data_IF_957718759894
#
_entry.id   IF_957718759894
#
_cell.length_a   1.000
_cell.length_b   1.000
_cell.length_c   1.000
_cell.angle_alpha   90.00
_cell.angle_beta   90.00
_cell.angle_gamma   90.00
#
_symmetry.space_group_name_H-M   'P 1'
#
loop_
_entity.id
_entity.type
_entity.pdbx_description
1 polymer ?
#
# COMPACT_ATOMS: atom_id res chain seq x y z
N UNK A 1 17.60 -0.86 -1.32
CA UNK A 1 18.90 -0.76 -1.87
C UNK A 1 19.63 0.66 -1.49
N UNK A 2 20.67 0.43 -0.98
CA UNK A 2 21.47 1.75 -0.53
C UNK A 2 22.74 2.29 -1.61
N UNK A 3 22.93 3.26 -1.59
CA UNK A 3 24.11 3.72 -2.11
C UNK A 3 24.60 4.63 -1.14
N UNK A 4 26.07 4.54 -1.06
CA UNK A 4 26.81 5.77 -0.71
C UNK A 4 27.80 6.48 -1.69
N UNK A 5 27.85 7.84 -1.28
CA UNK A 5 29.07 8.67 -2.14
C UNK A 5 30.14 7.82 -2.61
N UNK A 6 30.51 7.16 -4.16
CA UNK A 6 31.31 6.74 -4.72
C UNK A 6 31.39 5.60 -4.56
N UNK A 7 30.02 4.77 -4.16
CA UNK A 7 30.75 3.64 -3.64
C UNK A 7 29.36 2.32 -4.85
N UNK A 8 29.65 1.48 -4.95
CA UNK A 8 28.18 0.57 -6.06
C UNK A 8 26.83 0.59 -4.74
N UNK A 9 25.69 0.61 -5.83
CA UNK A 9 24.67 0.05 -4.51
C UNK A 9 24.65 -1.31 -4.03
N UNK A 10 24.44 -0.93 -2.86
CA UNK A 10 24.06 -2.14 -2.43
C UNK A 10 23.00 -2.57 -1.70
N UNK A 11 22.35 -4.27 -1.76
CA UNK A 11 21.15 -4.35 -1.84
C UNK A 11 20.72 -5.40 -0.29
N UNK A 12 20.04 -5.02 1.23
CA UNK A 12 19.86 -5.37 2.15
C UNK A 12 18.36 -5.80 1.87
N UNK A 13 18.11 -6.96 2.69
CA UNK A 13 16.69 -7.84 3.14
C UNK A 13 16.51 -7.50 4.06
N UNK A 14 15.25 -6.77 4.09
CA UNK A 14 14.66 -6.57 5.27
C UNK A 14 14.54 -7.97 6.27
N UNK A 15 14.91 -7.58 7.63
CA UNK A 15 13.85 -8.98 8.35
C UNK A 15 12.73 -8.98 8.44
N UNK A 16 11.83 -9.96 8.32
CA UNK A 16 10.56 -10.52 8.13
C UNK A 16 9.63 -9.89 9.36
N UNK A 17 10.65 -9.77 10.64
CA UNK A 17 10.19 -9.50 11.99
C UNK A 17 9.63 -7.99 12.59
N UNK A 18 10.36 -6.84 11.28
CA UNK A 18 10.13 -5.43 11.44
C UNK A 18 9.07 -5.37 10.62
N UNK A 19 9.15 -6.07 9.85
CA UNK A 19 7.96 -5.51 8.25
C UNK A 19 6.42 -6.29 9.18
N UNK A 20 5.61 -5.01 9.39
CA UNK A 20 4.42 -5.36 10.04
C UNK A 20 3.36 -5.22 9.03
N UNK A 21 2.78 -6.54 9.03
CA UNK A 21 1.64 -5.80 7.91
C UNK A 21 0.35 -6.41 8.65
N UNK A 22 -0.66 -5.47 7.91
CA UNK A 22 -2.30 -5.90 8.27
C UNK A 22 -2.94 -7.00 6.87
N UNK A 23 -4.00 -7.99 7.48
CA UNK A 23 -4.64 -8.46 7.14
C UNK A 23 -5.94 -7.64 6.47
N UNK A 24 -6.48 -7.79 5.37
CA UNK A 24 -7.40 -7.14 4.88
C UNK A 24 -8.71 -7.94 4.86
N UNK A 25 -9.93 -7.93 5.96
CA UNK A 25 -11.02 -8.42 6.00
C UNK A 25 -12.24 -7.57 5.81
N UNK A 26 -13.26 -8.13 5.83
CA UNK A 26 -14.44 -7.62 6.01
C UNK A 26 -15.05 -7.39 7.17
N UNK A 27 -15.73 -6.58 7.94
CA UNK A 27 -16.53 -6.69 8.81
C UNK A 27 -18.00 -7.79 9.06
N UNK A 28 -18.69 -7.99 7.67
CA UNK A 28 -19.88 -8.41 7.15
C UNK A 28 -19.91 -9.18 6.67
N UNK A 29 -18.49 -9.46 5.88
CA UNK A 29 -18.52 -10.62 4.71
C UNK A 29 -16.69 -11.64 5.09
N UNK A 30 -17.41 -12.40 5.54
CA UNK A 30 -16.21 -13.49 5.98
C UNK A 30 -15.68 -14.55 5.09
N UNK A 31 -15.82 -14.14 3.22
CA UNK A 31 -15.78 -14.68 2.93
C UNK A 31 -14.70 -13.75 1.81
N UNK A 32 -14.26 -12.52 1.98
CA UNK A 32 -13.33 -11.41 2.02
C UNK A 32 -12.40 -12.05 2.67
N UNK A 33 -11.79 -12.70 3.87
CA UNK A 33 -10.62 -13.30 3.96
C UNK A 33 -10.21 -14.18 3.19
N UNK A 34 -10.72 -14.83 2.68
CA UNK A 34 -10.28 -16.24 1.86
C UNK A 34 -9.49 -15.72 0.55
N UNK A 35 -9.29 -14.09 0.18
CA UNK A 35 -8.62 -13.57 -0.65
C UNK A 35 -7.07 -13.01 -0.27
N UNK A 36 -6.92 -13.32 1.06
CA UNK A 36 -5.61 -13.81 1.53
C UNK A 36 -4.63 -11.96 0.84
N UNK A 37 -5.62 -11.03 1.20
CA UNK A 37 -4.93 -9.88 0.98
C UNK A 37 -4.40 -9.27 2.03
N UNK A 38 -3.07 -8.90 2.38
CA UNK A 38 -2.33 -8.26 3.42
C UNK A 38 -1.78 -6.42 2.51
N UNK A 39 -1.25 -5.64 3.90
CA UNK A 39 -1.22 -4.76 3.56
C UNK A 39 0.27 -4.24 4.54
N UNK A 40 1.49 -3.92 3.95
CA UNK A 40 2.54 -3.06 5.08
C UNK A 40 1.68 -2.03 6.14
N UNK A 41 2.15 -1.91 7.20
CA UNK A 41 1.17 -1.03 7.88
C UNK A 41 1.38 0.76 7.89
N UNK A 42 3.20 0.82 7.54
CA UNK A 42 3.84 1.95 7.74
C UNK A 42 3.85 1.96 6.14
N UNK A 43 3.94 3.29 5.64
CA UNK A 43 4.17 3.98 3.64
C UNK A 43 5.21 4.83 4.75
N UNK A 44 6.19 4.09 3.75
CA UNK A 44 7.82 4.95 3.57
C UNK A 44 7.52 5.43 2.31
N UNK A 45 8.17 6.84 2.60
CA UNK A 45 8.82 7.36 1.17
C UNK A 45 10.35 7.63 1.16
N UNK A 46 11.41 6.86 0.24
CA UNK A 46 12.55 7.04 0.41
C UNK A 46 13.99 8.00 -0.62
N UNK A 47 12.90 8.26 -1.74
CA UNK A 47 13.08 8.62 -3.15
C UNK A 47 13.03 10.31 -2.96
N UNK A 48 12.22 10.67 -2.22
CA UNK A 48 12.88 12.34 -2.34
C UNK A 48 13.98 12.87 -1.33
N UNK A 49 14.34 14.09 -1.96
CA UNK A 49 15.17 14.88 -1.09
C UNK A 49 14.31 16.21 -0.81
N UNK A 50 14.89 16.49 0.28
CA UNK A 50 14.40 17.08 1.92
C UNK A 50 15.87 18.08 1.61
N UNK A 51 14.93 19.43 1.45
CA UNK A 51 15.60 21.12 0.98
C UNK A 51 14.99 21.76 2.52
N UNK A 52 16.12 22.04 3.10
CA UNK A 52 16.10 23.21 4.65
C UNK A 52 17.40 24.07 4.56
N UNK A 53 17.05 25.51 4.15
CA UNK A 53 17.89 26.35 4.27
C UNK A 53 18.94 26.46 3.38
N UNK A 54 18.75 25.65 2.20
CA UNK A 54 20.10 25.76 0.87
C UNK A 54 20.35 24.68 1.24
N UNK A 55 20.68 23.69 2.10
CA UNK A 55 21.03 22.43 2.59
C UNK A 55 19.93 21.45 1.67
N UNK A 56 20.32 20.46 0.89
CA UNK A 56 19.86 19.08 0.50
C UNK A 56 19.85 18.03 1.32
N UNK A 57 19.29 17.42 1.76
CA UNK A 57 19.36 16.05 2.28
C UNK A 57 18.77 15.12 1.43
N UNK A 58 19.93 14.35 0.55
CA UNK A 58 19.02 13.72 -0.57
C UNK A 58 18.93 11.73 -0.09
N UNK A 59 19.14 11.54 1.23
CA UNK A 59 18.56 10.43 1.93
C UNK A 59 17.76 11.08 3.04
N UNK A 60 16.72 11.04 3.13
CA UNK A 60 15.68 11.78 4.30
C UNK A 60 14.22 10.92 3.92
N UNK A 61 14.32 9.72 4.14
CA UNK A 61 13.17 8.95 4.63
C UNK A 61 11.95 9.25 5.55
N UNK A 62 10.98 9.35 5.28
CA UNK A 62 9.72 9.88 5.78
C UNK A 62 8.52 8.91 5.96
N UNK A 63 7.75 8.84 6.79
CA UNK A 63 6.66 8.33 6.93
C UNK A 63 5.27 9.17 7.66
N UNK A 64 4.22 8.39 7.51
CA UNK A 64 2.89 9.22 8.31
C UNK A 64 2.18 7.76 8.45
N UNK A 65 0.64 7.92 8.16
CA UNK A 65 -0.27 6.64 8.35
C UNK A 65 -1.11 6.91 7.12
N UNK A 66 -1.42 5.49 6.59
CA UNK A 66 -2.10 5.24 5.15
C UNK A 66 -3.89 6.09 5.92
N UNK A 67 -3.97 6.59 4.58
CA UNK A 67 -5.54 7.43 4.48
C UNK A 67 -6.34 6.05 3.97
N UNK A 68 -7.29 5.37 4.35
CA UNK A 68 -7.89 4.19 3.62
C UNK A 68 -8.46 3.83 2.37
N UNK A 69 -8.33 5.17 1.76
CA UNK A 69 -8.75 4.97 0.34
C UNK A 69 -7.43 5.16 -0.70
N UNK A 70 -6.51 5.02 0.02
CA UNK A 70 -5.32 4.94 -0.79
C UNK A 70 -4.85 3.37 -0.97
N UNK A 71 -5.32 2.49 -0.25
CA UNK A 71 -4.90 0.80 -0.05
C UNK A 71 -6.06 0.51 -0.75
N UNK A 72 -7.70 0.77 -0.89
CA UNK A 72 -8.92 0.04 -0.84
C UNK A 72 -9.45 0.32 -2.73
N UNK A 73 -8.69 1.68 -2.63
CA UNK A 73 -9.56 2.12 -4.13
C UNK A 73 -8.18 2.55 -5.33
N UNK A 74 -6.95 2.80 -4.59
CA UNK A 74 -5.98 2.96 -5.39
C UNK A 74 -5.44 1.53 -5.59
N UNK A 75 -4.42 1.12 -4.57
CA UNK A 75 -3.68 0.28 -4.85
C UNK A 75 -4.02 -1.34 -4.96
N UNK A 76 -5.72 -1.82 -4.31
CA UNK A 76 -6.29 -2.75 -4.17
C UNK A 76 -6.76 -2.96 -5.87
N UNK A 77 -8.10 -1.91 -6.23
CA UNK A 77 -8.60 -1.68 -7.54
C UNK A 77 -7.86 -0.78 -8.64
N UNK A 78 -7.08 -0.33 -8.59
CA UNK A 78 -6.91 -0.03 -10.30
C UNK A 78 -6.25 -1.36 -10.95
N UNK A 79 -6.71 -1.13 -12.10
CA UNK A 79 -6.29 -2.13 -13.13
C UNK A 79 -5.17 -2.78 -13.67
N UNK A 80 -3.93 -1.64 -13.40
CA UNK A 80 -2.77 -0.99 -13.45
C UNK A 80 -1.72 -1.22 -12.39
N UNK A 81 -2.50 -1.98 -11.36
CA UNK A 81 -1.85 -2.28 -9.95
C UNK A 81 -2.56 -3.65 -9.78
N UNK A 82 -2.96 -3.64 -8.20
CA UNK A 82 -3.26 -5.31 -7.72
C UNK A 82 -4.92 -5.95 -8.72
N UNK A 83 -5.20 -5.36 -9.51
CA UNK A 83 -7.10 -4.95 -10.37
C UNK A 83 -7.75 -6.28 -9.82
N UNK A 84 -8.17 -5.86 -8.09
CA UNK A 84 -8.63 -7.18 -7.56
C UNK A 84 -9.90 -6.67 -8.02
N UNK A 85 -10.45 -6.33 -8.67
CA UNK A 85 -12.37 -5.93 -9.00
C UNK A 85 -12.24 -7.14 -10.08
N UNK A 86 -11.15 -7.20 -10.94
CA UNK A 86 -12.08 -8.14 -11.81
C UNK A 86 -11.82 -9.79 -11.73
N UNK A 87 -10.96 -10.08 -10.33
CA UNK A 87 -10.93 -11.21 -9.57
C UNK A 87 -12.52 -11.77 -8.46
N UNK A 88 -13.04 -10.49 -8.42
CA UNK A 88 -14.58 -10.43 -8.06
C UNK A 88 -15.56 -10.36 -8.40
N UNK A 89 -16.01 -11.13 -9.57
CA UNK A 89 -17.12 -11.88 -10.30
C UNK A 89 -18.13 -11.52 -9.34
N UNK A 90 -18.49 -11.06 -7.99
CA UNK A 90 -19.29 -11.05 -6.97
C UNK A 90 -19.38 -9.97 -5.57
N UNK A 91 -18.68 -9.51 -6.07
CA UNK A 91 -18.35 -7.81 -5.27
C UNK A 91 -18.18 -6.52 -5.62
N UNK A 92 -19.05 -6.11 -6.20
CA UNK A 92 -18.81 -4.25 -6.45
C UNK A 92 -17.87 -3.06 -5.81
N UNK A 93 -16.91 -2.18 -5.58
CA UNK A 93 -16.48 -1.74 -4.98
C UNK A 93 -16.92 -0.30 -5.91
N UNK A 94 -18.07 0.50 -5.37
CA UNK A 94 -18.15 1.97 -6.26
C UNK A 94 -17.17 2.45 -5.58
N UNK A 95 -16.74 3.40 -6.66
CA UNK A 95 -15.93 4.48 -6.49
C UNK A 95 -15.98 5.91 -6.56
N UNK A 96 -17.24 5.92 -5.09
CA UNK A 96 -18.34 7.18 -4.95
C UNK A 96 -17.46 8.01 -3.51
N UNK A 97 -17.77 9.21 -2.97
CA UNK A 97 -17.66 9.77 -1.50
C UNK A 97 -17.82 8.75 -0.48
N UNK A 98 -18.07 7.60 -0.78
CA UNK A 98 -18.35 6.45 0.14
C UNK A 98 -17.94 5.53 0.17
N UNK A 99 -16.63 4.67 -0.04
CA UNK A 99 -16.17 3.53 -0.44
C UNK A 99 -16.96 2.00 0.24
N UNK A 100 -18.11 1.49 -0.43
CA UNK A 100 -19.03 0.54 0.02
C UNK A 100 -18.65 -0.41 -0.71
N UNK A 101 -18.53 -1.61 0.02
CA UNK A 101 -18.44 -3.04 -0.77
C UNK A 101 -20.09 -3.24 -1.37
N UNK A 102 -20.37 -3.37 -2.10
CA UNK A 102 -22.27 -3.52 -2.45
C UNK A 102 -21.42 -4.93 -3.22
N UNK A 103 -22.72 -6.32 -2.28
CA UNK A 103 -22.88 -7.36 -3.32
C UNK A 103 -23.34 -7.48 -4.84
N UNK A 104 -23.16 -7.74 -5.41
CA UNK A 104 -23.30 -7.90 -6.69
C UNK A 104 -25.09 -8.92 -7.12
N UNK A 105 -26.28 -8.40 -6.19
CA UNK A 105 -27.06 -9.44 -7.10
C UNK A 105 -26.93 -9.78 -8.09
N UNK A 106 -27.62 -11.27 -8.20
CA UNK A 106 -27.50 -11.87 -9.61
C UNK A 106 -28.52 -11.77 -10.68
#
# INVERSE_FOLDING_TARGET
MFQLKGQPPVLYELPKEIVQEVEITHPEYDGFRDLGLKWYAVPIIADMKLEIGGIHYNAAPFNGWYMGTEIGARNLADENRYNMLKKKSRFSFRTGHNQECVPLEG
#
